data_IF_081798586680
#
_entry.id   IF_081798586680
#
_cell.length_a   1.000
_cell.length_b   1.000
_cell.length_c   1.000
_cell.angle_alpha   90.00
_cell.angle_beta   90.00
_cell.angle_gamma   90.00
#
_symmetry.space_group_name_H-M   'P 1'
#
loop_
_entity.id
_entity.type
_entity.pdbx_description
1 polymer ?
#
# COMPACT_ATOMS: atom_id res chain seq x y z
N UNK A 1 0.43 13.55 -24.71
CA UNK A 1 0.09 13.55 -23.01
C UNK A 1 -1.15 12.93 -23.02
N UNK A 2 -1.32 11.71 -22.65
CA UNK A 2 -2.60 10.93 -22.21
C UNK A 2 -3.40 11.98 -21.19
N UNK A 3 -4.95 12.75 -21.25
CA UNK A 3 -5.54 13.03 -20.19
C UNK A 3 -5.58 11.92 -19.03
N UNK A 4 -4.72 11.91 -17.87
CA UNK A 4 -4.65 11.95 -16.86
C UNK A 4 -6.37 11.62 -16.31
N UNK A 5 -7.05 12.31 -16.33
CA UNK A 5 -8.18 12.89 -15.29
C UNK A 5 -9.21 12.17 -16.78
N UNK A 6 -9.19 11.57 -17.88
CA UNK A 6 -9.55 10.72 -18.71
C UNK A 6 -9.91 9.46 -18.02
N UNK A 7 -8.46 9.04 -17.66
CA UNK A 7 -7.92 7.52 -17.43
C UNK A 7 -8.70 7.28 -15.78
N UNK A 8 -8.86 8.56 -14.51
CA UNK A 8 -8.87 8.50 -13.93
C UNK A 8 -10.55 7.96 -13.55
N UNK A 9 -11.41 9.19 -14.62
CA UNK A 9 -12.77 9.06 -14.39
C UNK A 9 -13.38 7.83 -14.51
N UNK A 10 -12.65 6.92 -15.99
CA UNK A 10 -12.89 5.85 -16.67
C UNK A 10 -12.42 4.98 -15.48
N UNK A 11 -11.69 4.87 -15.21
CA UNK A 11 -11.39 3.79 -13.82
C UNK A 11 -12.54 3.75 -12.46
N UNK A 12 -13.11 5.26 -12.14
CA UNK A 12 -13.74 5.36 -11.46
C UNK A 12 -15.40 4.79 -11.37
N UNK A 13 -15.68 5.32 -13.07
CA UNK A 13 -16.97 4.70 -13.65
C UNK A 13 -17.13 3.16 -13.34
N UNK A 14 -16.35 2.56 -13.79
CA UNK A 14 -16.26 1.35 -14.34
C UNK A 14 -16.09 0.49 -12.70
N UNK A 15 -16.17 0.72 -11.45
CA UNK A 15 -16.32 0.55 -10.20
C UNK A 15 -17.33 0.81 -9.76
N UNK A 16 -18.59 2.31 -10.43
CA UNK A 16 -19.96 2.47 -9.73
C UNK A 16 -20.49 1.50 -10.57
N UNK A 17 -20.37 0.83 -10.95
CA UNK A 17 -21.81 0.42 -11.85
C UNK A 17 -22.09 -0.99 -11.30
N UNK A 18 -21.55 -1.40 -10.19
CA UNK A 18 -22.20 -2.49 -9.12
C UNK A 18 -23.14 -2.50 -7.81
N UNK A 19 -24.33 -1.86 -8.49
CA UNK A 19 -25.07 -1.96 -7.57
C UNK A 19 -26.55 -2.28 -7.66
N UNK A 20 -26.68 -3.94 -7.74
CA UNK A 20 -27.39 -4.83 -7.62
C UNK A 20 -27.41 -5.96 -6.77
N UNK A 21 -27.27 -6.18 -5.61
CA UNK A 21 -27.90 -7.12 -4.25
C UNK A 21 -27.40 -6.74 -3.12
N UNK A 22 -28.25 -6.70 -2.30
CA UNK A 22 -27.89 -6.41 -0.73
C UNK A 22 -27.51 -7.63 -0.12
N UNK A 23 -26.79 -8.08 -0.45
CA UNK A 23 -25.81 -9.18 0.96
C UNK A 23 -25.44 -8.08 1.77
N UNK A 24 -25.79 -8.53 2.93
CA UNK A 24 -25.26 -7.38 4.08
C UNK A 24 -23.49 -8.25 4.69
N UNK A 25 -22.88 -7.38 3.88
CA UNK A 25 -21.84 -7.91 3.84
C UNK A 25 -21.28 -7.45 5.25
N UNK A 26 -20.94 -8.41 5.95
CA UNK A 26 -20.96 -8.44 7.70
C UNK A 26 -19.13 -7.40 7.51
N UNK A 27 -18.91 -6.54 8.40
CA UNK A 27 -17.62 -5.39 7.79
C UNK A 27 -16.56 -7.05 8.13
N UNK A 28 -15.63 -6.72 7.11
CA UNK A 28 -14.81 -7.23 6.76
C UNK A 28 -14.14 -7.50 8.60
N UNK A 29 -14.07 -8.69 9.02
CA UNK A 29 -14.04 -9.36 10.21
C UNK A 29 -12.41 -8.73 10.34
N UNK A 30 -12.13 -7.48 11.41
CA UNK A 30 -11.00 -6.76 12.12
C UNK A 30 -10.36 -8.11 12.16
N UNK A 31 -8.91 -7.49 11.35
CA UNK A 31 -7.41 -8.36 11.51
C UNK A 31 -7.84 -8.35 13.19
N UNK A 32 -7.89 -9.99 13.15
CA UNK A 32 -7.57 -10.11 14.46
C UNK A 32 -6.68 -10.03 15.05
N UNK A 33 -6.14 -9.58 16.34
CA UNK A 33 -4.89 -9.05 16.48
C UNK A 33 -3.74 -9.87 16.88
N UNK A 34 -4.15 -11.17 16.57
CA UNK A 34 -2.99 -12.15 16.95
C UNK A 34 -2.38 -12.09 15.34
N UNK A 35 -2.60 -11.72 14.33
CA UNK A 35 -2.29 -11.33 12.88
C UNK A 35 -1.43 -9.89 13.00
N UNK A 36 -1.42 -8.94 14.26
CA UNK A 36 -1.22 -7.31 13.56
C UNK A 36 0.28 -7.86 14.33
N UNK A 37 1.66 -8.08 13.21
CA UNK A 37 2.63 -7.77 13.79
C UNK A 37 3.28 -6.49 14.20
N UNK A 38 3.28 -6.18 15.31
CA UNK A 38 3.94 -4.70 15.39
C UNK A 38 5.04 -4.40 14.62
N UNK A 39 5.04 -3.20 14.15
CA UNK A 39 6.49 -2.70 13.88
C UNK A 39 7.60 -2.85 14.48
N UNK A 40 8.70 -3.95 14.24
CA UNK A 40 9.67 -4.48 14.49
C UNK A 40 10.99 -2.96 14.63
N UNK A 41 11.86 -2.61 15.69
CA UNK A 41 12.74 -1.93 15.41
C UNK A 41 13.66 -1.87 14.76
N UNK A 42 13.72 -2.68 13.91
CA UNK A 42 14.84 -3.10 12.65
C UNK A 42 14.43 -2.80 11.64
N UNK A 43 12.91 -2.48 11.52
CA UNK A 43 11.95 -1.64 10.40
C UNK A 43 12.04 -0.28 10.07
N UNK A 44 12.56 0.33 8.42
CA UNK A 44 12.21 2.10 8.91
C UNK A 44 11.22 2.25 7.43
N UNK A 45 10.54 3.45 7.42
CA UNK A 45 9.54 3.48 6.64
C UNK A 45 10.21 4.26 5.31
N UNK A 46 10.05 3.49 4.03
CA UNK A 46 10.90 4.41 2.83
C UNK A 46 9.72 5.28 2.11
N UNK A 47 10.39 6.38 2.07
CA UNK A 47 9.33 7.90 1.54
C UNK A 47 9.11 8.16 0.20
N UNK A 48 9.65 6.51 -0.76
CA UNK A 48 9.55 6.68 -1.90
C UNK A 48 8.38 5.51 -2.31
N UNK A 49 8.22 4.22 -1.69
CA UNK A 49 7.32 3.53 -1.98
C UNK A 49 6.51 3.07 -0.67
N UNK A 50 6.40 3.80 0.61
CA UNK A 50 6.03 3.45 1.78
C UNK A 50 5.85 2.46 2.24
N UNK A 51 6.93 1.55 2.27
CA UNK A 51 7.00 0.38 2.75
C UNK A 51 7.75 0.31 3.91
N UNK A 52 7.66 -0.70 5.10
CA UNK A 52 8.46 -1.01 6.25
C UNK A 52 9.59 -1.66 5.31
N UNK A 53 10.98 -1.65 5.48
CA UNK A 53 12.39 -2.01 4.87
C UNK A 53 13.79 -2.23 6.32
N UNK A 54 14.09 -3.25 6.11
CA UNK A 54 15.20 -3.59 6.65
C UNK A 54 15.90 -2.38 6.81
N UNK A 55 16.58 -1.79 8.31
CA UNK A 55 17.29 -0.83 8.38
C UNK A 55 19.09 -1.45 8.59
N UNK A 56 18.98 -2.23 8.29
CA UNK A 56 20.45 -3.27 7.88
C UNK A 56 20.18 -2.93 6.27
N UNK A 57 19.90 -3.14 6.10
CA UNK A 57 19.97 -3.51 4.53
C UNK A 57 20.13 -2.22 3.55
N UNK A 58 19.27 -1.11 4.53
CA UNK A 58 19.07 0.22 3.74
C UNK A 58 20.76 0.88 4.17
N UNK A 59 21.38 0.41 5.50
CA UNK A 59 22.62 1.11 6.13
C UNK A 59 23.73 0.41 5.29
N UNK A 60 23.64 -0.96 4.58
CA UNK A 60 24.43 -1.65 3.82
C UNK A 60 24.31 -0.96 1.83
N UNK A 61 23.45 -1.05 1.32
CA UNK A 61 23.56 -0.48 0.23
C UNK A 61 22.98 1.11 0.26
N UNK A 62 22.33 1.75 0.68
CA UNK A 62 22.16 3.90 0.67
C UNK A 62 20.85 3.42 0.06
N UNK A 63 19.89 2.46 -0.09
CA UNK A 63 19.13 2.30 -1.34
C UNK A 63 18.17 1.13 -0.16
N UNK A 64 16.67 1.89 -0.92
CA UNK A 64 15.21 0.65 -0.94
C UNK A 64 15.62 -0.65 -1.27
N UNK A 65 16.13 -1.54 -0.82
CA UNK A 65 15.77 -2.80 -1.49
C UNK A 65 14.40 -3.79 -1.58
N UNK A 66 13.65 -2.53 -2.08
CA UNK A 66 12.46 -3.02 -2.55
C UNK A 66 12.26 -2.12 -4.09
N UNK A 67 12.49 -0.85 -3.85
CA UNK A 67 12.32 0.27 -4.66
C UNK A 67 13.57 0.95 -5.39
N UNK A 68 14.44 0.82 -4.80
CA UNK A 68 15.69 1.45 -5.47
C UNK A 68 15.69 3.06 -4.81
N UNK A 69 14.75 3.29 -4.57
CA UNK A 69 14.85 5.08 -3.64
C UNK A 69 15.93 4.88 -2.91
N UNK A 70 16.64 5.99 -3.01
CA UNK A 70 17.82 6.27 -1.99
C UNK A 70 16.59 6.31 -0.39
N UNK A 71 17.26 6.24 1.09
CA UNK A 71 16.82 6.54 1.94
C UNK A 71 17.67 7.18 2.82
N UNK A 72 17.46 8.79 2.81
CA UNK A 72 18.09 10.01 3.22
C UNK A 72 17.72 10.31 4.68
#
# INVERSE_FOLDING_TARGET
EADLDAILKDRIAASDDDDEEEEEGAPPKAPSPAGLVERQETEIHCPHCFLLVQAKTVAEMGECGHCGGPIS
#
